data_IF_173683107800
#
_entry.id   IF_173683107800
#
_cell.length_a   1.000
_cell.length_b   1.000
_cell.length_c   1.000
_cell.angle_alpha   90.00
_cell.angle_beta   90.00
_cell.angle_gamma   90.00
#
_symmetry.space_group_name_H-M   'P 1'
#
loop_
_entity.id
_entity.type
_entity.pdbx_description
1 polymer ?
#
# COMPACT_ATOMS: atom_id res chain seq x y z
N UNK A 1 17.84 0.59 5.86
CA UNK A 1 17.15 1.17 4.51
C UNK A 1 16.17 1.76 4.81
N UNK A 2 15.22 1.89 3.76
CA UNK A 2 13.72 3.04 4.33
C UNK A 2 12.62 2.43 3.76
N UNK A 3 11.63 2.68 3.79
CA UNK A 3 10.15 2.15 3.62
C UNK A 3 8.77 3.26 3.80
N UNK A 4 7.72 3.05 2.70
CA UNK A 4 6.69 3.88 2.64
C UNK A 4 6.11 2.58 3.01
N UNK A 5 4.17 2.83 3.65
CA UNK A 5 3.15 2.30 3.50
C UNK A 5 2.13 3.13 3.32
N UNK A 6 1.21 2.60 3.39
CA UNK A 6 -0.35 3.04 3.14
C UNK A 6 -1.30 2.11 4.23
N UNK A 7 -2.18 3.02 5.09
CA UNK A 7 -3.12 2.58 5.70
C UNK A 7 -4.31 3.17 4.68
N UNK A 8 -5.36 1.72 4.16
CA UNK A 8 -6.71 2.28 3.64
C UNK A 8 -6.46 2.37 2.03
N UNK A 9 -7.23 2.15 1.33
CA UNK A 9 -7.80 1.65 -0.21
C UNK A 9 -8.19 2.72 -0.57
N UNK A 10 -8.18 3.52 -1.73
CA UNK A 10 -8.64 5.09 -2.74
C UNK A 10 -8.72 3.19 -3.70
N UNK A 11 -10.55 3.12 -3.60
CA UNK A 11 -11.16 2.89 -5.01
C UNK A 11 -11.70 3.65 -5.84
N UNK A 12 -10.57 4.15 -6.87
CA UNK A 12 -11.27 4.99 -7.76
C UNK A 12 -10.04 5.56 -8.99
N UNK A 13 -9.92 4.38 -9.61
CA UNK A 13 -9.13 4.90 -10.83
C UNK A 13 -9.50 4.47 -12.36
N UNK A 14 -11.09 4.07 -11.99
CA UNK A 14 -12.42 4.23 -13.42
C UNK A 14 -13.63 3.94 -12.65
N UNK A 15 -14.04 5.02 -12.17
CA UNK A 15 -15.20 5.18 -12.34
C UNK A 15 -16.40 4.94 -12.87
N UNK A 16 -17.13 3.21 -13.06
CA UNK A 16 -18.56 2.78 -13.59
C UNK A 16 -18.66 1.95 -12.76
N UNK A 17 -20.23 1.58 -11.91
CA UNK A 17 -20.90 0.37 -11.70
C UNK A 17 -20.14 0.44 -9.80
N UNK A 18 -20.93 0.48 -9.24
CA UNK A 18 -21.44 -0.49 -7.65
C UNK A 18 -21.06 -1.91 -7.55
N UNK A 19 -20.69 -2.60 -9.18
CA UNK A 19 -20.07 -3.98 -8.67
C UNK A 19 -18.66 -3.85 -8.62
N UNK A 20 -18.27 -3.71 -7.23
CA UNK A 20 -17.41 -4.23 -6.84
C UNK A 20 -16.15 -4.68 -7.37
N UNK A 21 -15.43 -3.72 -8.01
CA UNK A 21 -14.49 -3.95 -8.97
C UNK A 21 -13.90 -5.11 -8.29
N UNK A 22 -13.52 -6.10 -8.26
CA UNK A 22 -12.90 -7.28 -7.73
C UNK A 22 -11.02 -7.45 -7.96
N UNK A 23 -10.83 -6.36 -8.47
CA UNK A 23 -9.15 -5.89 -8.84
C UNK A 23 -9.25 -4.88 -7.68
N UNK A 24 -8.12 -4.88 -7.05
CA UNK A 24 -7.37 -3.59 -6.39
C UNK A 24 -6.44 -3.49 -6.84
N UNK A 25 -6.15 -1.94 -7.84
CA UNK A 25 -5.61 -1.37 -7.98
C UNK A 25 -3.98 -0.71 -7.41
N UNK A 26 -3.41 -2.08 -6.63
CA UNK A 26 -2.23 -1.34 -5.51
C UNK A 26 -1.04 -1.17 -6.25
N UNK A 27 -0.69 -1.60 -6.98
CA UNK A 27 0.86 -1.26 -7.87
C UNK A 27 0.63 0.20 -8.46
N UNK A 28 -0.65 0.77 -8.94
CA UNK A 28 -0.90 2.06 -9.32
C UNK A 28 -1.59 2.93 -8.61
N UNK A 29 -1.56 2.71 -7.05
CA UNK A 29 -2.30 3.50 -5.87
C UNK A 29 -0.92 5.21 -5.75
N UNK A 30 -1.42 6.24 -5.69
CA UNK A 30 -0.59 7.30 -5.88
C UNK A 30 0.41 7.16 -4.69
N UNK A 31 0.36 6.70 -3.41
CA UNK A 31 1.27 6.50 -2.62
C UNK A 31 2.50 5.48 -2.25
N UNK A 32 1.69 4.53 -2.77
CA UNK A 32 2.47 3.30 -2.27
C UNK A 32 2.84 1.74 -3.75
N UNK A 33 2.25 2.68 -4.76
CA UNK A 33 2.40 1.47 -5.97
C UNK A 33 3.57 1.55 -6.61
N UNK A 34 4.35 0.71 -7.10
CA UNK A 34 5.59 0.21 -7.32
C UNK A 34 5.35 -0.47 -9.15
N UNK A 35 4.36 -0.27 -9.80
CA UNK A 35 4.30 -0.61 -11.10
C UNK A 35 5.31 -0.17 -11.85
N UNK A 36 6.69 -0.63 -12.68
CA UNK A 36 7.47 0.00 -13.32
C UNK A 36 8.47 1.41 -12.57
N UNK A 37 8.01 2.24 -13.48
CA UNK A 37 9.06 2.69 -12.76
C UNK A 37 7.94 4.47 -13.14
N UNK A 38 8.56 5.82 -12.47
CA UNK A 38 8.26 7.17 -12.32
C UNK A 38 7.33 7.52 -13.95
N UNK A 39 8.03 6.99 -14.76
CA UNK A 39 7.81 7.32 -16.24
C UNK A 39 6.69 6.46 -17.09
N UNK A 40 6.82 5.19 -16.16
CA UNK A 40 5.55 4.46 -16.64
C UNK A 40 4.15 4.76 -15.69
N UNK A 41 4.22 5.16 -13.86
CA UNK A 41 3.12 5.17 -13.16
C UNK A 41 3.90 6.31 -12.44
N UNK A 42 3.10 7.65 -12.70
CA UNK A 42 3.79 8.50 -11.60
C UNK A 42 2.94 7.93 -9.89
N UNK A 43 3.90 7.53 -9.46
CA UNK A 43 3.44 7.52 -7.83
C UNK A 43 4.46 7.95 -7.27
N UNK A 44 4.30 8.44 -6.01
CA UNK A 44 5.27 8.84 -4.51
C UNK A 44 6.59 7.78 -4.33
N UNK A 45 6.36 6.44 -4.31
CA UNK A 45 6.96 5.55 -4.22
C UNK A 45 8.07 5.42 -5.39
N UNK A 46 6.98 5.48 -6.90
CA UNK A 46 8.29 5.57 -7.81
C UNK A 46 9.08 6.40 -7.90
N UNK A 47 9.08 7.82 -7.83
CA UNK A 47 9.46 8.73 -7.57
C UNK A 47 10.45 9.01 -6.77
N UNK A 48 10.40 8.22 -5.20
CA UNK A 48 11.35 7.83 -3.97
C UNK A 48 12.38 6.61 -4.76
N UNK A 49 11.96 5.75 -5.73
CA UNK A 49 12.70 5.00 -5.95
C UNK A 49 14.13 5.27 -6.89
N UNK A 50 13.90 6.70 -7.36
CA UNK A 50 15.00 7.39 -7.96
C UNK A 50 16.22 8.05 -6.97
N UNK A 51 15.66 8.06 -6.08
CA UNK A 51 16.51 8.50 -4.77
C UNK A 51 17.48 7.57 -3.95
N UNK A 52 16.30 6.17 -3.81
CA UNK A 52 16.59 5.06 -2.93
C UNK A 52 16.10 3.53 -4.06
N UNK A 53 16.92 3.09 -4.47
CA UNK A 53 16.29 2.07 -5.41
C UNK A 53 15.76 1.20 -4.92
N UNK A 54 16.12 0.61 -3.47
CA UNK A 54 16.03 -0.56 -2.52
C UNK A 54 14.63 -0.24 -1.88
N UNK A 55 14.46 0.77 -1.99
CA UNK A 55 13.17 0.93 -1.29
C UNK A 55 12.02 -0.02 -0.97
N UNK A 56 11.79 -0.24 0.62
CA UNK A 56 10.54 -1.10 0.71
C UNK A 56 9.10 -0.90 0.53
N UNK A 57 8.52 -1.64 0.46
CA UNK A 57 6.79 -1.32 0.16
C UNK A 57 6.38 -1.28 -0.59
N UNK A 58 6.57 -0.73 -1.80
CA UNK A 58 6.28 -0.57 -2.71
C UNK A 58 5.39 -1.75 -3.38
N UNK A 59 3.79 -1.37 -3.82
CA UNK A 59 2.84 -2.65 -4.02
C UNK A 59 3.45 -3.05 -5.57
N UNK A 60 4.03 -4.22 -5.94
CA UNK A 60 4.30 -4.26 -7.25
C UNK A 60 3.49 -4.66 -8.44
N UNK A 61 1.92 -5.40 -8.04
CA UNK A 61 1.15 -5.79 -8.77
C UNK A 61 -0.94 -5.67 -8.05
N UNK A 62 -1.77 -5.67 -8.73
CA UNK A 62 -2.91 -5.72 -8.66
C UNK A 62 -3.46 -6.82 -8.03
N UNK A 63 -4.23 -7.20 -6.48
CA UNK A 63 -4.92 -8.12 -6.03
C UNK A 63 -6.27 -8.17 -6.78
N UNK A 64 -6.99 -9.25 -5.89
CA UNK A 64 -8.24 -9.45 -6.03
C UNK A 64 -9.46 -9.60 -4.90
N UNK A 65 -9.84 -9.08 -4.00
CA UNK A 65 -10.69 -8.73 -3.45
C UNK A 65 -11.36 -9.78 -2.83
N UNK A 66 -11.26 -10.42 -1.86
CA UNK A 66 -11.86 -11.21 -1.12
C UNK A 66 -11.04 -12.37 -1.46
N UNK A 67 -9.59 -12.97 -1.84
CA UNK A 67 -8.34 -13.64 -2.47
C UNK A 67 -7.23 -13.27 -1.27
N UNK A 68 -7.51 -14.24 -0.97
CA UNK A 68 -5.52 -14.35 -0.05
C UNK A 68 -4.62 -13.52 -0.43
N UNK A 69 -4.46 -12.51 0.15
CA UNK A 69 -2.81 -12.30 -0.40
C UNK A 69 -1.86 -11.95 0.23
N UNK A 70 -0.61 -12.07 -0.45
CA UNK A 70 0.60 -11.93 0.85
C UNK A 70 1.44 -10.48 0.61
N UNK A 71 2.54 -10.19 1.35
CA UNK A 71 3.01 -9.16 1.50
C UNK A 71 3.84 -8.55 -0.06
N UNK A 72 4.38 -9.86 -0.90
CA UNK A 72 5.02 -10.03 -1.96
C UNK A 72 4.30 -9.40 -2.69
N UNK A 73 2.94 -9.39 -2.96
CA UNK A 73 1.70 -8.69 -3.54
C UNK A 73 1.29 -7.18 -3.24
N UNK A 74 0.91 -6.82 -1.95
CA UNK A 74 0.66 -6.06 -1.31
C UNK A 74 1.22 -4.71 -0.92
N UNK A 75 2.92 -5.43 -1.04
CA UNK A 75 3.52 -4.68 -0.55
C UNK A 75 3.53 -3.96 0.94
N UNK A 76 4.14 -3.00 1.43
CA UNK A 76 3.00 -2.36 2.83
C UNK A 76 1.89 -1.34 2.66
N UNK A 77 1.30 -1.93 1.44
CA UNK A 77 -0.66 -1.13 1.45
C UNK A 77 -1.25 -2.15 2.52
N UNK A 78 -1.32 -1.81 3.50
CA UNK A 78 -2.21 -2.27 4.59
C UNK A 78 -3.47 -2.04 4.36
N UNK A 79 -3.95 -1.60 3.31
CA UNK A 79 -5.64 -1.29 3.14
C UNK A 79 -6.27 -2.42 2.64
N UNK A 80 -7.59 -2.37 3.38
CA UNK A 80 -8.61 -3.65 3.72
C UNK A 80 -9.80 -2.71 3.17
N UNK A 81 -10.32 -3.34 1.70
CA UNK A 81 -11.28 -2.53 1.00
C UNK A 81 -12.58 -3.04 1.95
N UNK A 82 -13.38 -1.92 2.20
CA UNK A 82 -14.67 -2.19 3.15
C UNK A 82 -14.37 -1.53 4.55
N UNK A 83 -13.16 -1.66 4.69
CA UNK A 83 -12.96 -1.29 6.39
C UNK A 83 -13.04 -0.10 6.36
N UNK A 84 -13.37 1.05 7.58
CA UNK A 84 -14.19 2.85 7.74
C UNK A 84 -13.09 2.55 8.64
N UNK A 85 -12.99 4.14 9.56
CA UNK A 85 -12.09 4.38 10.83
C UNK A 85 -11.95 3.89 11.85
N UNK A 86 -13.45 2.70 12.23
CA UNK A 86 -13.03 1.85 13.31
C UNK A 86 -11.91 1.01 13.11
N UNK A 87 -11.37 0.45 11.69
CA UNK A 87 -10.80 -0.41 11.84
C UNK A 87 -9.40 -0.19 11.43
N UNK A 88 -9.24 1.53 11.79
CA UNK A 88 -7.65 2.38 11.36
C UNK A 88 -6.60 1.48 12.47
N UNK A 89 -7.34 0.82 13.84
CA UNK A 89 -6.70 0.44 15.38
C UNK A 89 -6.15 -0.52 15.05
N UNK A 90 -6.86 -1.55 14.54
CA UNK A 90 -6.25 -2.72 13.64
C UNK A 90 -5.38 -2.99 12.64
N UNK A 91 -5.84 -2.03 11.83
CA UNK A 91 -4.56 -2.20 10.43
C UNK A 91 -3.66 -1.91 10.72
N UNK A 92 -3.33 -0.34 12.00
CA UNK A 92 -2.18 0.22 12.23
C UNK A 92 -1.48 -1.10 13.26
N UNK A 93 -1.96 -2.15 14.41
CA UNK A 93 -1.29 -2.60 14.64
C UNK A 93 -0.62 -3.87 13.99
N UNK A 94 -1.16 -4.47 12.56
CA UNK A 94 -0.88 -4.83 11.65
C UNK A 94 0.20 -5.06 11.02
N UNK A 95 0.36 -3.37 10.85
CA UNK A 95 1.63 -2.75 10.04
C UNK A 95 2.59 -3.05 11.17
N UNK A 96 2.79 -2.38 12.36
CA UNK A 96 3.38 -2.42 13.12
C UNK A 96 4.36 -4.01 13.19
N UNK A 97 3.18 -4.60 13.04
CA UNK A 97 3.73 -6.45 13.40
C UNK A 97 4.36 -6.79 12.16
N UNK A 98 4.06 -6.33 11.29
CA UNK A 98 4.64 -6.68 10.22
C UNK A 98 6.04 -5.83 10.15
N UNK A 99 6.03 -4.57 10.31
CA UNK A 99 7.40 -3.85 10.00
C UNK A 99 8.51 -4.37 11.17
N UNK A 100 7.74 -4.83 12.31
CA UNK A 100 8.74 -5.91 13.34
C UNK A 100 9.52 -7.21 12.65
N UNK A 101 8.49 -7.72 12.36
CA UNK A 101 8.99 -9.24 11.75
C UNK A 101 9.86 -9.15 10.34
N UNK A 102 9.46 -7.46 9.52
CA UNK A 102 9.85 -8.29 7.97
C UNK A 102 11.19 -8.09 7.44
N UNK A 103 11.67 -8.77 7.01
CA UNK A 103 13.21 -9.38 7.08
C UNK A 103 13.83 -8.16 5.87
N UNK A 104 15.48 -7.36 6.78
CA UNK A 104 15.47 -6.04 5.83
C UNK A 104 15.22 -4.73 6.51
N UNK A 105 13.91 -5.17 7.02
CA UNK A 105 13.58 -3.45 7.61
C UNK A 105 13.84 -3.75 9.11
N UNK A 106 14.36 -2.39 9.33
CA UNK A 106 14.72 -2.37 10.69
C UNK A 106 13.78 -1.19 11.32
N UNK A 107 13.42 -1.71 12.44
CA UNK A 107 11.87 -0.97 12.77
C UNK A 107 12.32 0.31 13.60
N UNK A 108 13.79 -0.01 14.02
CA UNK A 108 13.95 1.46 15.31
C UNK A 108 14.78 2.85 14.66
N UNK A 109 15.43 2.05 13.06
CA UNK A 109 16.53 2.96 12.27
C UNK A 109 16.16 3.48 11.06
N UNK A 110 15.59 3.08 10.97
CA UNK A 110 15.08 3.17 9.17
C UNK A 110 13.78 4.06 9.41
N UNK A 111 13.66 5.17 8.42
CA UNK A 111 12.70 6.13 8.35
C UNK A 111 11.86 5.59 7.31
N UNK A 112 10.59 5.48 7.90
CA UNK A 112 9.61 5.03 7.47
C UNK A 112 8.49 6.50 6.98
N UNK A 113 7.66 6.54 5.96
CA UNK A 113 6.89 7.05 5.61
C UNK A 113 5.18 6.91 5.59
N UNK A 114 4.44 6.31 6.30
CA UNK A 114 3.36 6.28 5.96
C UNK A 114 2.20 7.42 5.99
N UNK A 115 1.55 7.10 5.28
CA UNK A 115 0.32 7.40 4.36
C UNK A 115 -1.15 6.77 5.14
N UNK A 116 -1.80 7.40 5.20
CA UNK A 116 -2.80 7.46 6.04
C UNK A 116 -4.21 7.94 5.06
N UNK A 117 -5.36 7.01 4.32
CA UNK A 117 -5.92 7.50 3.99
C UNK A 117 -7.37 7.02 4.06
N UNK A 118 -8.10 7.59 5.28
CA UNK A 118 -9.59 7.51 5.66
C UNK A 118 -10.39 7.24 4.46
N UNK A 119 -11.38 7.04 3.76
CA UNK A 119 -11.89 6.72 2.49
C UNK A 119 -13.58 7.04 2.56
N UNK A 120 -14.32 6.65 1.47
CA UNK A 120 -15.82 7.45 1.22
C UNK A 120 -17.00 6.37 2.13
N UNK A 121 -16.15 5.43 3.26
CA UNK A 121 -16.99 4.70 3.83
C UNK A 121 -17.34 4.98 5.70
N UNK A 122 -16.83 5.84 5.67
CA UNK A 122 -16.83 6.56 6.95
C UNK A 122 -18.19 7.54 7.02
#
# INVERSE_FOLDING_TARGET
>A
MNCVSLLQTAIAANGSTILSVPVEYRHVSWSIGGYGTYQDVITLANIFKLFNPELLGPAPTWTLHGFPTSINQTGFNFAVTGHNSLNVSDQTRHMIDTFRSYPGLNFKEDWKLVTVLIGMND
#
